data_IF_128135825060
#
_entry.id   IF_128135825060
#
_cell.length_a   1.000
_cell.length_b   1.000
_cell.length_c   1.000
_cell.angle_alpha   90.00
_cell.angle_beta   90.00
_cell.angle_gamma   90.00
#
_symmetry.space_group_name_H-M   'P 1'
#
loop_
_entity.id
_entity.type
_entity.pdbx_description
1 polymer ?
#
# COMPACT_ATOMS: atom_id res chain seq x y z
N UNK A 1 4.92 21.68 -13.11
CA UNK A 1 5.05 20.21 -13.93
C UNK A 1 6.04 19.17 -13.03
N UNK A 2 6.86 19.25 -12.24
CA UNK A 2 7.51 17.98 -11.20
C UNK A 2 7.27 17.18 -11.04
N UNK A 3 6.08 17.68 -10.06
CA UNK A 3 5.79 17.14 -8.54
C UNK A 3 5.27 15.74 -9.01
N UNK A 4 4.19 16.11 -10.34
CA UNK A 4 3.48 14.76 -10.74
C UNK A 4 4.17 13.40 -11.50
N UNK A 5 5.33 13.41 -12.20
CA UNK A 5 5.96 12.59 -12.52
C UNK A 5 7.01 12.19 -10.92
N UNK A 6 7.35 12.76 -10.03
CA UNK A 6 7.64 12.23 -9.08
C UNK A 6 6.89 11.32 -8.48
N UNK A 7 5.27 12.10 -7.99
CA UNK A 7 4.29 11.25 -7.45
C UNK A 7 4.21 9.65 -8.48
N UNK A 8 3.68 10.00 -9.76
CA UNK A 8 4.03 8.83 -10.30
C UNK A 8 5.40 7.95 -10.11
N UNK A 9 6.79 8.03 -9.94
CA UNK A 9 7.86 7.23 -10.00
C UNK A 9 7.74 6.75 -7.89
N UNK A 10 6.99 7.41 -7.49
CA UNK A 10 6.76 6.83 -5.61
C UNK A 10 5.32 5.51 -5.88
N UNK A 11 4.43 5.93 -6.68
CA UNK A 11 3.63 4.57 -6.87
C UNK A 11 3.77 3.70 -7.60
N UNK A 12 4.61 3.67 -8.95
CA UNK A 12 5.86 2.86 -9.26
C UNK A 12 6.15 1.86 -9.05
N UNK A 13 7.03 2.38 -7.12
CA UNK A 13 7.57 1.61 -6.32
C UNK A 13 7.21 0.93 -5.39
N UNK A 14 6.49 1.72 -4.95
CA UNK A 14 5.34 1.48 -3.88
C UNK A 14 4.43 -0.22 -4.40
N UNK A 15 4.15 0.19 -5.96
CA UNK A 15 2.92 -0.84 -6.38
C UNK A 15 4.32 -2.20 -6.65
N UNK A 16 5.24 -1.95 -6.93
CA UNK A 16 6.42 -3.16 -6.81
C UNK A 16 6.42 -4.17 -5.09
N UNK A 17 6.47 -2.81 -4.44
CA UNK A 17 6.73 -3.46 -3.02
C UNK A 17 5.72 -4.09 -2.45
N UNK A 18 4.44 -3.77 -2.92
CA UNK A 18 3.21 -4.13 -2.34
C UNK A 18 3.22 -6.12 -2.90
N UNK A 19 3.52 -6.31 -4.48
CA UNK A 19 3.67 -7.45 -4.86
C UNK A 19 5.04 -8.20 -4.54
N UNK A 20 5.94 -7.85 -3.70
CA UNK A 20 6.92 -8.58 -2.93
C UNK A 20 6.57 -8.72 -1.39
N UNK A 21 5.10 -8.20 -0.69
CA UNK A 21 4.66 -8.40 0.10
C UNK A 21 5.33 -7.43 1.56
N UNK A 22 6.19 -6.75 0.94
CA UNK A 22 6.64 -5.56 1.55
C UNK A 22 5.60 -3.99 1.71
N UNK A 23 4.33 -4.39 2.04
CA UNK A 23 3.49 -3.46 2.60
C UNK A 23 3.79 -2.18 3.39
N UNK A 24 4.59 -2.79 4.54
CA UNK A 24 5.04 -1.36 5.73
C UNK A 24 6.08 -0.61 4.88
N UNK A 25 7.31 -0.81 4.00
CA UNK A 25 8.00 0.22 3.19
C UNK A 25 6.79 0.95 2.24
N UNK A 26 5.72 -0.01 1.46
CA UNK A 26 4.97 0.55 0.47
C UNK A 26 4.37 2.17 1.23
N UNK A 27 3.80 2.10 2.54
CA UNK A 27 3.06 2.61 3.28
C UNK A 27 3.70 3.99 3.53
N UNK A 28 5.11 4.02 3.69
CA UNK A 28 5.68 4.98 3.95
C UNK A 28 6.21 5.66 2.71
N UNK A 29 5.94 5.23 1.16
CA UNK A 29 6.00 5.74 0.15
C UNK A 29 4.91 6.90 0.21
N UNK A 30 3.33 6.36 0.07
CA UNK A 30 2.32 6.59 0.33
C UNK A 30 2.00 8.07 0.99
N UNK A 31 2.90 7.57 2.33
CA UNK A 31 3.03 9.08 3.12
C UNK A 31 3.76 10.12 2.94
N UNK A 32 4.91 10.17 2.45
CA UNK A 32 5.30 10.96 1.40
C UNK A 32 4.91 11.75 0.44
N UNK A 33 4.11 11.18 -0.27
CA UNK A 33 3.31 11.76 -1.13
C UNK A 33 2.44 12.58 -0.36
N UNK A 34 1.74 12.00 0.39
CA UNK A 34 0.17 12.77 1.24
C UNK A 34 1.36 13.64 2.10
N UNK A 35 1.79 13.77 2.14
CA UNK A 35 2.68 14.78 3.22
C UNK A 35 2.74 16.27 1.90
N UNK A 36 3.20 16.03 0.64
CA UNK A 36 3.47 16.82 -0.44
C UNK A 36 2.17 17.38 -0.75
N UNK A 37 1.29 16.42 -1.25
CA UNK A 37 -0.08 16.55 -1.79
C UNK A 37 -1.05 16.16 -1.00
N UNK A 38 -1.36 16.34 0.11
CA UNK A 38 -2.33 15.92 0.90
C UNK A 38 -3.64 15.35 0.09
N UNK A 39 -4.47 15.81 -0.77
CA UNK A 39 -5.21 15.31 -1.38
C UNK A 39 -4.88 14.51 -3.06
N UNK A 40 -4.05 14.10 -3.29
CA UNK A 40 -3.43 13.08 -3.88
C UNK A 40 -4.11 11.75 -3.73
N UNK A 41 -5.20 12.12 -4.58
CA UNK A 41 -6.38 10.85 -4.56
C UNK A 41 -5.96 9.51 -4.49
N UNK A 42 -4.68 9.10 -5.93
CA UNK A 42 -4.17 7.88 -6.24
C UNK A 42 -3.52 7.61 -5.27
N UNK A 43 -2.90 8.54 -4.25
CA UNK A 43 -2.18 7.61 -3.49
C UNK A 43 -2.90 7.22 -2.00
N UNK A 44 -3.89 7.78 -1.53
CA UNK A 44 -4.91 7.63 -0.71
C UNK A 44 -5.36 6.25 -1.57
N UNK A 45 -5.96 5.56 -2.61
CA UNK A 45 -6.48 4.14 -3.01
C UNK A 45 -5.27 3.74 -3.00
N UNK A 46 -4.37 3.58 -3.22
CA UNK A 46 -2.81 2.96 -3.36
C UNK A 46 -2.73 2.52 -1.50
N UNK A 47 -3.02 2.62 -0.88
CA UNK A 47 -3.12 3.14 1.03
C UNK A 47 -4.19 2.43 1.17
N UNK A 48 -5.11 2.46 0.70
CA UNK A 48 -5.91 1.10 1.19
C UNK A 48 -6.52 -0.28 0.21
N UNK A 49 -5.99 -0.13 -0.86
CA UNK A 49 -5.38 -1.56 -0.89
C UNK A 49 -4.48 -2.26 -0.55
N UNK A 50 -3.36 -1.54 0.12
CA UNK A 50 -2.11 -2.23 1.07
C UNK A 50 -3.01 -2.80 2.12
N UNK A 51 -4.00 -1.60 2.95
CA UNK A 51 -5.01 -2.24 4.24
C UNK A 51 -5.65 -3.67 3.65
N UNK A 52 -6.52 -3.79 2.68
CA UNK A 52 -7.29 -4.70 2.30
C UNK A 52 -6.46 -5.73 2.36
N UNK A 53 -5.33 -5.94 1.77
CA UNK A 53 -4.44 -6.57 1.46
C UNK A 53 -3.67 -7.58 2.75
N UNK A 54 -3.80 -6.99 3.79
CA UNK A 54 -3.21 -6.64 5.04
C UNK A 54 -4.21 -7.42 5.82
N UNK A 55 -5.62 -6.70 5.67
CA UNK A 55 -6.70 -7.49 6.75
C UNK A 55 -7.20 -8.81 5.81
N UNK A 56 -6.80 -9.05 4.79
CA UNK A 56 -7.21 -10.51 4.18
C UNK A 56 -6.16 -11.48 4.73
N UNK A 57 -5.01 -10.69 5.02
CA UNK A 57 -4.31 -11.99 5.35
C UNK A 57 -4.51 -12.63 7.36
N UNK A 58 -5.16 -11.36 7.79
CA UNK A 58 -5.65 -11.51 9.07
C UNK A 58 -7.03 -12.68 8.75
N UNK A 59 -7.71 -12.46 7.47
CA UNK A 59 -8.95 -13.86 7.28
C UNK A 59 -8.25 -15.18 7.40
N UNK A 60 -6.77 -15.13 6.52
CA UNK A 60 -6.38 -16.65 6.22
C UNK A 60 -6.00 -16.91 7.23
N UNK A 61 -5.08 -16.09 8.08
CA UNK A 61 -4.97 -16.64 9.29
C UNK A 61 -6.22 -17.32 10.32
N UNK A 62 -7.21 -16.29 10.58
CA UNK A 62 -8.50 -17.35 11.23
C UNK A 62 -8.50 -18.66 10.58
N UNK A 63 -8.52 -18.28 9.10
CA UNK A 63 -9.16 -19.59 8.66
C UNK A 63 -8.60 -20.98 8.55
N UNK A 64 -6.68 -21.15 8.78
CA UNK A 64 -5.58 -21.16 9.11
C UNK A 64 -5.89 -22.28 10.00
N UNK A 65 -5.85 -21.46 11.30
CA UNK A 65 -6.21 -22.07 12.73
C UNK A 65 -7.41 -22.65 13.09
N UNK A 66 -8.37 -22.29 11.99
CA UNK A 66 -9.74 -23.67 12.37
C UNK A 66 -9.58 -24.36 11.41
N UNK A 67 -8.39 -24.73 10.78
CA UNK A 67 -8.61 -25.87 9.67
C UNK A 67 -6.80 -27.15 10.43
N UNK A 68 -6.00 -26.01 11.36
CA UNK A 68 -5.31 -27.48 11.59
C UNK A 68 -5.07 -27.11 13.11
N UNK A 69 -7.06 -27.35 14.05
CA UNK A 69 -7.36 -27.61 14.94
C UNK A 69 -8.10 -28.53 15.40
#
# INVERSE_FOLDING_TARGET
MIEGLRNESLMNKAYNLIQQGKYHDAIGYYDKILESDSHHVNASYGKGLIFQRWGCMGMLWSFMIRFWS
#
